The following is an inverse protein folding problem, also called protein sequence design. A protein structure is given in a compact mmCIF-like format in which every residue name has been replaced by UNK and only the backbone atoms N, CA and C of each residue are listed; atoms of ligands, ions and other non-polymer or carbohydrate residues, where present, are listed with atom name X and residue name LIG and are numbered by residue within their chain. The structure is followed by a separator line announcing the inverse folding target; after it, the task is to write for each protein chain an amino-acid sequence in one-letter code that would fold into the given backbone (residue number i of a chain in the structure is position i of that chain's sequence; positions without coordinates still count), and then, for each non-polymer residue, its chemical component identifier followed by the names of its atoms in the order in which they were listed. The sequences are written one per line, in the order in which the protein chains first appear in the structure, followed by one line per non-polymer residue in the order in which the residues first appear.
data_IF_785781393996
#
_entry.id   IF_785781393996
#
_cell.length_a   1.000
_cell.length_b   1.000
_cell.length_c   1.000
_cell.angle_alpha   90.00
_cell.angle_beta   90.00
_cell.angle_gamma   90.00
#
_symmetry.space_group_name_H-M   'P 1'
#
loop_
_entity.id
_entity.type
_entity.pdbx_description
1 polymer ?
#
# COMPACT_ATOMS: atom_id res chain seq x y z
N UNK A 1 25.19 -3.53 -3.91
CA UNK A 1 23.67 -2.97 -3.64
C UNK A 1 24.14 -1.52 -3.66
N UNK A 2 23.33 -0.54 -4.87
CA UNK A 2 23.56 0.96 -4.61
C UNK A 2 22.59 1.75 -3.98
N UNK A 3 22.76 3.06 -3.37
CA UNK A 3 22.21 3.70 -2.59
C UNK A 3 20.83 3.42 -3.04
N UNK A 4 20.45 3.35 -3.92
CA UNK A 4 18.90 3.76 -4.49
C UNK A 4 18.16 2.45 -4.25
N UNK A 5 18.98 1.22 -4.45
CA UNK A 5 18.35 -0.01 -4.20
C UNK A 5 18.04 -0.43 -2.76
N UNK A 6 18.94 0.24 -2.01
CA UNK A 6 18.94 0.10 -0.25
C UNK A 6 17.52 0.97 -0.24
N UNK A 7 17.33 2.09 -0.69
CA UNK A 7 16.17 3.12 -0.20
C UNK A 7 15.24 2.36 -0.56
N UNK A 8 14.94 2.07 -2.22
CA UNK A 8 13.86 1.27 -2.29
C UNK A 8 13.03 -0.26 -1.31
N UNK A 9 14.39 -0.86 -0.92
CA UNK A 9 14.07 -1.73 -0.15
C UNK A 9 13.84 -1.45 1.02
N UNK A 10 14.19 -0.68 1.77
CA UNK A 10 13.88 0.23 2.67
C UNK A 10 12.24 0.38 3.33
N UNK A 11 11.78 1.41 1.71
CA UNK A 11 10.70 1.70 1.88
C UNK A 11 9.56 0.38 1.70
N UNK A 12 9.81 -0.60 0.66
CA UNK A 12 9.50 -1.62 0.72
C UNK A 12 8.99 -2.66 2.27
N UNK A 13 9.92 -2.88 3.01
CA UNK A 13 10.08 -3.10 4.15
C UNK A 13 9.22 -1.88 5.35
N UNK A 14 8.98 -0.79 5.42
CA UNK A 14 7.89 0.34 5.81
C UNK A 14 6.68 -0.72 5.42
N UNK A 15 6.39 -0.78 4.25
CA UNK A 15 5.02 -0.76 3.32
C UNK A 15 4.31 -1.99 3.70
N UNK A 16 5.78 -3.57 4.00
CA UNK A 16 5.12 -4.48 4.56
C UNK A 16 4.91 -4.42 6.21
N UNK A 17 5.38 -3.46 7.20
CA UNK A 17 4.77 -3.41 8.65
C UNK A 17 3.20 -2.90 8.09
N UNK A 18 3.27 -2.17 7.68
CA UNK A 18 2.18 -0.77 7.99
C UNK A 18 0.60 -2.12 7.04
N UNK A 19 0.87 -2.94 5.44
CA UNK A 19 0.13 -3.77 5.76
C UNK A 19 -0.31 -4.97 6.45
N UNK A 20 1.00 -5.10 7.33
CA UNK A 20 1.05 -6.68 7.99
C UNK A 20 -0.12 -6.10 9.30
N UNK A 21 0.26 -4.73 9.88
CA UNK A 21 -0.42 -4.33 11.24
C UNK A 21 -1.62 -3.88 10.93
N UNK A 22 -2.23 -3.54 9.73
CA UNK A 22 -3.32 -3.02 9.23
C UNK A 22 -4.44 -4.53 8.72
N UNK A 23 -3.79 -5.46 8.02
CA UNK A 23 -4.50 -6.48 7.89
C UNK A 23 -4.63 -7.49 9.01
N UNK A 24 -4.22 -7.22 9.90
CA UNK A 24 -3.54 -8.43 11.24
C UNK A 24 -4.95 -7.66 11.99
N UNK A 25 -5.10 -6.46 12.49
CA UNK A 25 -5.99 -5.70 13.18
C UNK A 25 -7.94 -5.58 12.78
N UNK A 26 -8.04 -5.91 10.94
CA UNK A 26 -8.88 -6.16 10.43
C UNK A 26 -9.33 -7.65 10.19
N UNK A 27 -8.88 -8.50 10.46
CA UNK A 27 -8.60 -9.96 10.01
C UNK A 27 -9.02 -11.07 11.02
N UNK A 28 -7.72 -11.06 12.26
CA UNK A 28 -7.18 -11.41 13.32
C UNK A 28 -8.22 -10.94 14.91
N UNK A 29 -9.51 -11.76 14.17
CA UNK A 29 -10.07 -11.55 15.45
C UNK A 29 -10.83 -12.83 16.39
N UNK A 30 -10.48 -13.96 16.32
CA UNK A 30 -10.68 -15.12 16.77
C UNK A 30 -9.03 -15.41 17.93
N UNK A 31 -9.27 -15.07 18.85
CA UNK A 31 -8.01 -15.02 19.98
C UNK A 31 -8.16 -16.59 20.66
N UNK A 32 -8.86 -17.59 20.38
CA UNK A 32 -9.48 -18.87 21.42
C UNK A 32 -8.42 -19.84 21.14
N UNK A 33 -7.60 -19.36 19.84
CA UNK A 33 -6.56 -20.64 19.41
C UNK A 33 -5.28 -20.11 19.62
N UNK A 34 -3.97 -20.68 19.15
CA UNK A 34 -2.83 -20.46 18.72
C UNK A 34 -2.61 -20.25 17.20
N UNK A 35 -3.94 -21.15 16.59
CA UNK A 35 -3.79 -21.10 15.23
C UNK A 35 -4.00 -19.93 14.44
N UNK A 36 -4.07 -19.39 13.02
CA UNK A 36 -5.37 -18.73 12.29
C UNK A 36 -5.78 -19.71 11.88
N UNK A 37 -6.93 -19.13 11.51
CA UNK A 37 -8.80 -20.02 11.53
C UNK A 37 -8.56 -20.02 9.48
N UNK A 38 -8.96 -20.52 8.83
CA UNK A 38 -9.18 -20.78 7.45
C UNK A 38 -9.52 -19.51 7.28
N UNK A 39 -10.86 -18.86 7.43
CA UNK A 39 -11.49 -18.02 7.68
C UNK A 39 -10.55 -16.71 7.32
N UNK A 40 -9.44 -16.46 8.74
CA UNK A 40 -8.87 -15.55 8.94
C UNK A 40 -7.56 -15.21 7.95
N UNK A 41 -7.20 -16.69 7.55
CA UNK A 41 -6.30 -16.55 6.08
C UNK A 41 -6.69 -16.04 4.91
N UNK A 42 -8.43 -16.57 4.70
CA UNK A 42 -8.70 -15.96 3.77
C UNK A 42 -8.78 -14.55 3.95
N UNK A 43 -9.18 -14.01 4.89
CA UNK A 43 -8.73 -12.53 4.67
C UNK A 43 -8.08 -12.03 5.04
N UNK A 44 -7.01 -12.20 5.36
CA UNK A 44 -5.57 -11.71 5.13
C UNK A 44 -4.99 -11.84 3.95
N UNK A 45 -5.30 -12.83 3.30
CA UNK A 45 -5.14 -12.81 1.52
C UNK A 45 -5.90 -11.73 0.64
N UNK A 46 -6.62 -11.52 1.41
CA UNK A 46 -7.98 -11.00 0.52
C UNK A 46 -7.52 -9.00 0.77
N UNK A 47 -7.22 -9.14 2.32
CA UNK A 47 -7.12 -8.11 2.80
C UNK A 47 -5.28 -7.29 1.76
N UNK A 48 -4.57 -8.11 1.88
CA UNK A 48 -3.15 -7.54 1.20
C UNK A 48 -3.40 -7.45 -0.05
N UNK A 49 -4.08 -8.26 -1.03
CA UNK A 49 -4.70 -7.92 -2.25
C UNK A 49 -5.41 -6.61 -2.36
N UNK A 50 -6.42 -6.49 -1.69
CA UNK A 50 -7.16 -5.29 -1.92
C UNK A 50 -6.33 -4.11 -1.45
N UNK A 51 -5.53 -3.85 -0.64
CA UNK A 51 -4.27 -2.71 -0.02
C UNK A 51 -3.84 -2.63 -1.15
N UNK A 52 -2.92 -3.34 -1.57
CA UNK A 52 -1.85 -3.50 -2.91
C UNK A 52 -2.87 -3.09 -4.52
N UNK A 53 -4.10 -3.17 -4.12
CA UNK A 53 -4.81 -2.68 -5.67
C UNK A 53 -5.51 -1.22 -5.39
N UNK A 54 -5.58 -1.15 -3.70
CA UNK A 54 -5.85 0.25 -3.40
C UNK A 54 -4.94 1.16 -3.49
N UNK A 55 -3.31 0.94 -3.30
CA UNK A 55 -2.31 1.70 -3.46
C UNK A 55 -2.23 2.03 -5.17
N UNK A 56 -2.06 1.14 -5.81
CA UNK A 56 -1.63 1.38 -6.71
C UNK A 56 -2.67 2.15 -7.27
N UNK A 57 -4.19 1.93 -7.50
CA UNK A 57 -5.29 2.88 -7.78
C UNK A 57 -5.02 4.32 -7.52
N UNK A 58 -4.71 4.41 -5.95
CA UNK A 58 -4.62 5.35 -5.44
C UNK A 58 -3.46 6.83 -6.07
N UNK A 59 -2.04 6.10 -6.15
CA UNK A 59 -1.10 6.36 -6.83
C UNK A 59 -1.66 6.93 -8.26
N UNK A 60 -2.33 5.79 -9.10
CA UNK A 60 -2.75 6.54 -10.30
C UNK A 60 -3.50 7.84 -10.13
N UNK A 61 -4.44 8.07 -9.27
CA UNK A 61 -5.30 8.86 -8.87
C UNK A 61 -4.80 10.74 -8.42
N UNK A 62 -3.99 9.88 -7.96
CA UNK A 62 -2.44 11.13 -7.44
C UNK A 62 -1.90 11.64 -8.39
N UNK A 63 -1.40 11.19 -9.34
CA UNK A 63 -0.86 11.36 -10.24
C UNK A 63 -1.42 12.56 -11.27
N UNK A 64 -2.40 12.04 -11.77
CA UNK A 64 -3.62 12.96 -12.38
C UNK A 64 -4.14 14.23 -11.51
N UNK A 65 -4.25 14.40 -10.19
CA UNK A 65 -4.52 15.66 -9.73
C UNK A 65 -3.50 16.17 -9.23
N UNK A 66 -1.79 15.48 -9.47
CA UNK A 66 -0.47 16.50 -9.41
C UNK A 66 -0.68 17.67 -11.05
N UNK A 67 -1.26 16.43 -12.38
CA UNK A 67 -0.82 17.22 -13.42
C UNK A 67 -1.72 18.53 -13.42
N UNK A 68 -3.11 17.87 -12.59
CA UNK A 68 -4.73 18.82 -12.85
C UNK A 68 -3.93 20.56 -11.98
N UNK A 69 -3.21 20.28 -10.88
CA UNK A 69 -2.97 21.08 -10.20
C UNK A 69 -1.79 21.86 -10.42
N UNK A 70 -0.66 21.72 -11.55
CA UNK A 70 0.64 21.79 -12.03
C UNK A 70 -0.06 22.88 -13.11
N UNK A 71 -0.96 22.60 -14.31
CA UNK A 71 -1.41 23.41 -14.93
C UNK A 71 -2.77 24.65 -14.82
N UNK A 72 -2.72 24.04 -13.09
CA UNK A 72 -3.73 25.40 -12.54
C UNK A 72 -3.06 26.56 -12.19
N UNK A 73 -1.90 25.98 -11.64
CA UNK A 73 -0.53 26.86 -11.10
C UNK A 73 0.35 27.82 -12.07
N UNK A 74 -0.33 27.28 -13.41
CA UNK A 74 0.00 28.27 -14.77
C UNK A 74 1.65 27.69 -14.56
N UNK A 75 2.36 26.72 -14.67
CA UNK A 75 3.43 26.16 -14.50
C UNK A 75 3.54 25.48 -16.14
N UNK A 76 3.81 26.41 -16.88
CA UNK A 76 4.18 26.62 -18.68
C UNK A 76 5.32 24.95 -18.79
N UNK A 77 4.51 24.16 -19.58
CA UNK A 77 5.59 22.83 -19.77
C UNK A 77 6.35 23.47 -20.94
N UNK A 78 7.52 23.09 -20.83
CA UNK A 78 8.30 23.58 -22.68
C UNK A 78 8.03 22.91 -23.68
N UNK A 79 7.11 23.15 -24.90
CA UNK A 79 6.56 22.76 -26.08
C UNK A 79 8.10 21.62 -26.91
#
# INVERSE_FOLDING_TARGET
MSEAEISTFRDFLKQYNVVTEQCFGACINDMTTSSVSDTETRCTTNCLDKFLKMSQRLSARFAEHQMITAEANGATLPK
#
